data_IF_540597709922
#
_entry.id   IF_540597709922
#
_cell.length_a   1.000
_cell.length_b   1.000
_cell.length_c   1.000
_cell.angle_alpha   90.00
_cell.angle_beta   90.00
_cell.angle_gamma   90.00
#
_symmetry.space_group_name_H-M   'P 1'
#
loop_
_entity.id
_entity.type
_entity.pdbx_description
1 polymer ?
#
# COMPACT_ATOMS: atom_id res chain seq x y z
N UNK A 1 -1.08 -71.87 -21.68
CA UNK A 1 -1.34 -70.95 -22.86
C UNK A 1 -2.17 -69.76 -22.35
N UNK A 2 -1.84 -68.39 -22.08
CA UNK A 2 -2.89 -67.81 -21.73
C UNK A 2 -2.50 -66.59 -22.86
N UNK A 3 -4.01 -65.79 -23.58
CA UNK A 3 -3.57 -65.34 -24.86
C UNK A 3 -2.55 -63.57 -24.46
N UNK A 4 -1.80 -64.07 -25.06
CA UNK A 4 -0.90 -62.43 -24.79
C UNK A 4 -1.68 -60.35 -25.32
N UNK A 5 -2.76 -61.03 -25.64
CA UNK A 5 -3.76 -59.78 -26.06
C UNK A 5 -4.24 -59.08 -24.83
N UNK A 6 -4.54 -59.54 -23.67
CA UNK A 6 -5.50 -59.32 -22.22
C UNK A 6 -4.54 -58.54 -21.72
N UNK A 7 -3.04 -58.14 -22.15
CA UNK A 7 -2.22 -57.08 -20.97
C UNK A 7 -1.87 -55.77 -21.80
N UNK A 8 -2.29 -55.73 -23.26
CA UNK A 8 -2.17 -54.54 -23.77
C UNK A 8 -3.78 -53.61 -23.31
N UNK A 9 -4.68 -54.22 -23.22
CA UNK A 9 -6.27 -53.19 -22.96
C UNK A 9 -5.90 -52.55 -21.75
N UNK A 10 -5.14 -53.49 -20.21
CA UNK A 10 -4.78 -52.89 -19.28
C UNK A 10 -3.98 -51.87 -18.86
N UNK A 11 -2.87 -51.51 -19.91
CA UNK A 11 -1.78 -50.58 -20.43
C UNK A 11 -1.99 -48.78 -20.53
N UNK A 12 -3.47 -49.59 -21.39
CA UNK A 12 -3.62 -48.22 -22.14
C UNK A 12 -4.47 -46.93 -21.47
N UNK A 13 -5.51 -47.99 -20.14
CA UNK A 13 -6.17 -47.27 -19.46
C UNK A 13 -5.51 -46.80 -18.08
N UNK A 14 -4.37 -46.26 -17.94
CA UNK A 14 -3.80 -45.75 -16.63
C UNK A 14 -3.45 -44.92 -17.20
N UNK A 15 -3.11 -44.44 -18.45
CA UNK A 15 -2.97 -42.82 -19.05
C UNK A 15 -3.89 -42.04 -19.33
N UNK A 16 -5.22 -41.93 -18.75
CA UNK A 16 -5.82 -40.97 -18.64
C UNK A 16 -5.94 -40.35 -17.30
N UNK A 17 -5.32 -39.09 -16.31
CA UNK A 17 -6.16 -38.35 -15.85
C UNK A 17 -4.83 -38.20 -14.97
N UNK A 18 -3.72 -37.77 -15.06
CA UNK A 18 -3.34 -36.29 -14.73
C UNK A 18 -4.10 -35.18 -14.29
N UNK A 19 -5.13 -35.08 -13.76
CA UNK A 19 -5.71 -33.31 -13.57
C UNK A 19 -4.54 -32.46 -13.79
N UNK A 20 -5.00 -31.69 -15.26
CA UNK A 20 -4.07 -30.67 -15.11
C UNK A 20 -4.44 -29.91 -13.85
N UNK A 21 -4.11 -29.01 -13.13
CA UNK A 21 -4.19 -28.64 -12.03
C UNK A 21 -4.07 -27.33 -13.28
N UNK A 22 -5.48 -27.01 -13.17
CA UNK A 22 -5.59 -25.27 -14.03
C UNK A 22 -5.05 -24.41 -12.82
N UNK A 23 -3.65 -23.60 -13.30
CA UNK A 23 -3.14 -23.00 -12.67
C UNK A 23 -4.18 -21.78 -12.72
N UNK A 24 -5.11 -21.57 -11.70
CA UNK A 24 -5.92 -20.37 -11.40
C UNK A 24 -5.13 -19.09 -12.31
N UNK A 25 -5.45 -18.40 -13.46
CA UNK A 25 -4.50 -17.18 -14.08
C UNK A 25 -5.00 -16.22 -12.82
N UNK A 26 -4.39 -15.38 -12.36
CA UNK A 26 -4.22 -14.20 -11.55
C UNK A 26 -4.02 -13.42 -12.66
N UNK A 27 -5.20 -12.14 -12.04
CA UNK A 27 -5.70 -12.18 -10.75
C UNK A 27 -7.10 -13.04 -11.75
N UNK A 28 -8.10 -13.75 -10.44
CA UNK A 28 -9.51 -14.12 -11.33
C UNK A 28 -10.64 -13.85 -10.27
N UNK A 29 -10.12 -13.08 -9.35
CA UNK A 29 -11.48 -12.41 -8.73
C UNK A 29 -10.39 -10.91 -8.21
N UNK A 30 -11.60 -9.74 -8.05
CA UNK A 30 -11.79 -8.36 -7.90
C UNK A 30 -10.18 -8.23 -6.73
N UNK A 31 -9.33 -7.38 -6.97
CA UNK A 31 -8.20 -6.80 -6.08
C UNK A 31 -9.03 -5.97 -5.49
N UNK A 32 -8.23 -5.78 -4.03
CA UNK A 32 -8.60 -4.79 -3.36
C UNK A 32 -7.15 -3.77 -2.91
N UNK A 33 -7.40 -2.23 -3.79
CA UNK A 33 -6.23 -1.03 -3.35
C UNK A 33 -6.97 -0.84 -1.58
N UNK A 34 -6.44 -0.69 -0.52
CA UNK A 34 -6.23 0.09 0.62
C UNK A 34 -5.71 1.10 0.29
N UNK A 35 -6.19 2.52 0.52
CA UNK A 35 -5.66 3.75 1.06
C UNK A 35 -5.91 4.47 2.46
N UNK A 36 -4.74 3.96 3.10
CA UNK A 36 -4.62 4.56 4.34
C UNK A 36 -5.11 5.94 5.31
N UNK A 37 -6.09 6.61 4.14
CA UNK A 37 -6.32 8.27 4.05
C UNK A 37 -7.89 8.13 3.44
N UNK A 38 -8.14 9.75 4.07
CA UNK A 38 -9.34 10.00 3.70
C UNK A 38 -9.56 10.45 2.18
N UNK A 39 -11.26 9.91 1.96
CA UNK A 39 -11.37 10.16 0.58
C UNK A 39 -10.66 11.20 -0.10
N UNK A 40 -10.66 11.68 -1.11
CA UNK A 40 -10.78 13.11 -1.51
C UNK A 40 -8.95 13.40 -1.35
N UNK A 41 -8.60 13.20 -0.64
CA UNK A 41 -7.17 13.31 -0.15
C UNK A 41 -6.08 13.07 -1.12
N UNK A 42 -4.76 13.41 -1.63
CA UNK A 42 -3.62 12.94 -2.58
C UNK A 42 -3.57 11.59 -2.99
N UNK A 43 -3.77 10.60 -1.63
CA UNK A 43 -3.16 8.90 -2.24
C UNK A 43 -4.83 8.76 -2.49
N UNK A 44 -5.55 9.34 -1.87
CA UNK A 44 -7.14 8.69 -3.31
C UNK A 44 -7.53 9.25 -4.16
N UNK A 45 -6.83 10.76 -4.42
CA UNK A 45 -6.67 10.93 -5.92
C UNK A 45 -5.65 10.49 -6.32
N UNK A 46 -5.20 9.45 -6.39
CA UNK A 46 -3.62 9.26 -7.03
C UNK A 46 -4.63 7.29 -7.08
N UNK A 47 -4.63 7.24 -6.09
CA UNK A 47 -5.13 5.42 -6.26
C UNK A 47 -6.03 5.42 -7.01
N UNK A 48 -7.26 6.24 -7.42
CA UNK A 48 -8.78 6.18 -8.28
C UNK A 48 -7.95 5.58 -9.97
N UNK A 49 -7.19 6.80 -10.58
CA UNK A 49 -6.74 6.72 -11.86
C UNK A 49 -5.51 5.32 -11.79
N UNK A 50 -4.96 5.19 -10.69
CA UNK A 50 -4.12 3.93 -10.80
C UNK A 50 -4.77 2.63 -10.98
N UNK A 51 -5.75 2.63 -9.94
CA UNK A 51 -6.71 1.30 -10.13
C UNK A 51 -7.32 1.23 -11.29
N UNK A 52 -8.18 2.08 -12.08
CA UNK A 52 -8.54 2.05 -13.55
C UNK A 52 -7.69 2.14 -14.28
N UNK A 53 -6.42 2.00 -14.18
CA UNK A 53 -5.34 1.68 -15.20
C UNK A 53 -4.84 0.13 -15.21
N UNK A 54 -4.67 0.16 -13.93
CA UNK A 54 -4.89 -1.59 -13.50
C UNK A 54 -5.87 -2.61 -14.24
N UNK A 55 -7.15 -2.23 -14.01
CA UNK A 55 -8.52 -3.03 -14.13
C UNK A 55 -8.23 -3.11 -16.16
N UNK A 56 -7.72 -1.92 -16.41
CA UNK A 56 -7.56 -1.79 -18.20
C UNK A 56 -6.92 -3.54 -18.32
N UNK A 57 -5.80 -3.48 -17.92
CA UNK A 57 -4.69 -4.27 -18.01
C UNK A 57 -4.95 -5.72 -17.36
N UNK A 58 -5.27 -5.50 -16.33
CA UNK A 58 -5.65 -6.99 -15.55
C UNK A 58 -7.12 -7.56 -15.97
N UNK A 59 -8.14 -6.64 -16.63
CA UNK A 59 -9.18 -7.20 -17.04
C UNK A 59 -9.72 -7.66 -15.44
N UNK A 60 -9.88 -7.15 -14.97
CA UNK A 60 -10.06 -7.73 -13.85
C UNK A 60 -10.20 -6.93 -12.44
N UNK A 61 -11.54 -6.27 -11.94
CA UNK A 61 -12.10 -5.19 -11.03
C UNK A 61 -10.93 -4.91 -9.78
N UNK A 62 -10.72 -3.55 -9.62
CA UNK A 62 -9.84 -3.15 -9.12
C UNK A 62 -10.24 -1.94 -8.15
N UNK A 63 -11.04 -2.64 -6.99
CA UNK A 63 -11.92 -1.89 -6.06
C UNK A 63 -10.86 -0.62 -4.93
N UNK A 64 -11.17 0.48 -5.23
CA UNK A 64 -10.27 1.38 -3.75
C UNK A 64 -10.93 1.58 -2.21
N UNK A 65 -10.45 1.17 -1.51
CA UNK A 65 -10.58 1.51 -0.08
C UNK A 65 -10.47 1.98 0.69
N UNK A 66 -11.09 3.16 1.08
CA UNK A 66 -10.50 4.28 1.98
C UNK A 66 -10.55 3.65 3.43
N UNK A 67 -9.06 3.32 4.56
CA UNK A 67 -9.27 2.62 5.96
C UNK A 67 -8.35 3.75 6.44
N UNK A 68 -8.89 4.89 7.00
CA UNK A 68 -8.43 6.04 7.75
C UNK A 68 -8.14 5.79 9.12
N UNK A 69 -7.35 6.41 9.91
CA UNK A 69 -7.09 6.26 11.56
C UNK A 69 -5.49 6.57 11.60
N UNK A 70 -5.18 7.13 12.95
CA UNK A 70 -3.87 7.14 13.16
C UNK A 70 -2.56 7.69 12.05
N UNK A 71 -3.03 8.62 11.36
CA UNK A 71 -2.27 8.66 10.43
C UNK A 71 -2.16 8.03 9.45
N UNK A 72 -2.88 6.88 8.96
CA UNK A 72 -2.85 5.57 8.16
C UNK A 72 -2.55 3.95 8.81
N UNK A 73 -2.01 4.55 10.15
CA UNK A 73 -0.92 3.09 10.75
C UNK A 73 -2.13 2.10 10.67
N UNK A 74 -3.97 2.36 10.61
CA UNK A 74 -4.81 1.75 10.72
C UNK A 74 -5.22 0.77 9.30
N UNK A 75 -5.11 1.26 8.23
CA UNK A 75 -5.00 0.91 6.84
C UNK A 75 -3.75 -0.04 6.61
N UNK A 76 -2.74 0.45 6.99
CA UNK A 76 -1.23 -0.05 7.06
C UNK A 76 -1.27 -1.13 7.54
N UNK A 77 -1.93 -1.62 8.93
CA UNK A 77 -1.96 -2.61 9.51
C UNK A 77 -2.28 -3.57 8.76
N UNK A 78 -3.81 -2.91 8.63
CA UNK A 78 -4.72 -4.21 7.68
C UNK A 78 -3.93 -4.69 6.26
N UNK A 79 -3.27 -3.87 5.91
CA UNK A 79 -2.62 -4.57 4.42
C UNK A 79 -1.57 -6.00 5.43
N UNK A 80 -0.81 -5.05 6.15
CA UNK A 80 0.33 -5.71 6.26
C UNK A 80 -0.14 -7.27 7.09
N UNK A 81 -1.32 -7.43 7.58
CA UNK A 81 -1.67 -8.77 7.78
C UNK A 81 -2.32 -9.59 6.97
N UNK A 82 -2.46 -8.94 5.94
CA UNK A 82 -3.25 -9.65 4.88
C UNK A 82 -2.51 -10.56 4.21
N UNK A 83 -3.49 -11.93 3.85
CA UNK A 83 -2.64 -12.32 2.85
C UNK A 83 -1.68 -12.09 1.82
N UNK A 84 -0.12 -12.68 1.42
CA UNK A 84 0.48 -11.99 0.00
C UNK A 84 -0.09 -12.89 -0.85
N UNK A 85 -1.34 -12.70 -1.42
CA UNK A 85 -1.65 -13.59 -2.93
C UNK A 85 -1.89 -12.69 -3.54
N UNK A 86 -1.16 -10.90 -3.47
CA UNK A 86 -1.76 -10.36 -4.46
C UNK A 86 -2.68 -9.59 -4.83
N UNK A 87 -3.88 -9.81 -3.86
CA UNK A 87 -5.13 -9.31 -3.88
C UNK A 87 -5.96 -8.35 -2.81
N UNK A 88 -5.08 -8.10 -2.40
CA UNK A 88 -4.13 -6.89 -1.49
C UNK A 88 -3.66 -6.02 -1.40
N UNK A 89 -3.96 -4.65 -2.13
CA UNK A 89 -2.50 -3.58 -2.62
C UNK A 89 -2.89 -2.38 -1.36
N UNK A 90 -1.85 -1.85 -1.30
CA UNK A 90 -1.56 -0.88 -0.65
C UNK A 90 -1.17 0.74 -1.30
N UNK A 91 -2.01 1.75 -1.27
CA UNK A 91 -1.48 2.73 -2.03
C UNK A 91 -1.24 3.98 -0.65
N UNK A 92 0.26 3.92 -0.42
CA UNK A 92 0.58 4.44 0.99
C UNK A 92 1.51 5.91 0.39
N UNK A 93 1.87 6.66 1.49
CA UNK A 93 2.62 7.69 1.34
C UNK A 93 3.83 7.57 2.00
N UNK A 94 4.51 8.24 1.95
CA UNK A 94 5.92 8.41 3.19
C UNK A 94 5.97 8.27 4.71
N UNK A 95 4.60 7.80 5.18
CA UNK A 95 3.66 8.07 6.59
C UNK A 95 4.60 6.29 7.07
N UNK A 96 4.41 5.15 5.90
CA UNK A 96 4.63 4.20 5.82
C UNK A 96 5.96 3.72 6.73
N UNK A 97 7.12 4.49 5.91
CA UNK A 97 8.44 4.59 6.86
C UNK A 97 8.81 5.36 8.21
N UNK A 98 7.56 6.29 8.26
CA UNK A 98 7.59 7.35 9.62
C UNK A 98 6.92 6.14 10.97
N UNK A 99 6.18 5.52 10.22
CA UNK A 99 5.30 5.55 11.61
C UNK A 99 5.69 4.00 12.79
N UNK A 100 6.64 3.25 12.27
CA UNK A 100 7.20 2.57 12.97
C UNK A 100 8.52 2.77 13.88
N UNK A 101 9.06 4.13 12.92
CA UNK A 101 10.46 4.58 13.42
C UNK A 101 9.46 5.75 14.65
N UNK A 102 8.92 5.69 14.48
CA UNK A 102 7.99 7.17 15.38
C UNK A 102 7.85 6.04 16.55
N UNK A 103 7.22 5.24 16.18
CA UNK A 103 6.52 4.32 17.61
C UNK A 103 7.10 3.86 18.47
N UNK A 104 8.28 3.38 17.78
CA UNK A 104 10.21 2.99 18.55
C UNK A 104 10.34 3.91 19.50
N UNK A 105 10.69 4.94 18.84
CA UNK A 105 10.87 6.57 19.49
C UNK A 105 9.70 7.17 20.64
N UNK A 106 8.84 6.59 20.62
CA UNK A 106 8.09 6.81 21.72
C UNK A 106 7.58 5.17 22.89
N UNK A 107 8.15 4.15 22.68
CA UNK A 107 8.06 3.01 23.64
C UNK A 107 7.05 2.41 23.24
N UNK A 108 6.70 2.65 22.09
CA UNK A 108 5.15 1.89 21.62
C UNK A 108 5.93 0.46 20.64
N UNK A 109 4.93 -0.52 20.84
CA UNK A 109 5.07 -1.54 19.86
C UNK A 109 4.41 -0.97 18.55
N UNK A 110 5.25 -1.16 17.29
CA UNK A 110 4.55 -0.85 16.08
C UNK A 110 3.98 -1.32 15.69
N UNK A 111 2.87 -0.89 14.93
CA UNK A 111 1.52 -1.57 14.83
C UNK A 111 1.59 -2.40 13.32
N UNK A 112 2.93 -1.96 12.50
CA UNK A 112 3.33 -2.61 11.84
C UNK A 112 4.62 -2.62 11.22
N UNK A 113 5.35 -3.22 10.54
CA UNK A 113 6.71 -3.15 10.10
C UNK A 113 7.15 -3.13 8.62
N UNK A 114 8.24 -1.85 8.41
CA UNK A 114 8.04 -1.94 6.09
C UNK A 114 8.82 -3.03 5.79
N UNK A 115 9.24 -4.11 6.40
CA UNK A 115 9.60 -5.63 5.89
C UNK A 115 8.65 -6.60 5.95
N UNK A 116 7.46 -5.91 6.20
CA UNK A 116 5.62 -6.87 5.74
C UNK A 116 5.18 -6.47 4.74
N UNK A 117 6.20 -5.31 3.93
CA UNK A 117 5.48 -5.28 2.87
C UNK A 117 6.07 -4.87 1.41
N UNK A 118 5.59 -5.67 0.85
CA UNK A 118 6.52 -5.96 -1.00
C UNK A 118 6.56 -4.54 -1.61
N UNK A 119 7.66 -3.70 -2.19
CA UNK A 119 6.93 -2.49 -2.52
C UNK A 119 7.30 -2.60 -4.31
N UNK A 120 5.93 -2.39 -5.39
CA UNK A 120 5.76 -2.52 -6.10
C UNK A 120 6.71 -1.42 -7.01
N UNK A 121 6.00 -0.25 -6.71
CA UNK A 121 6.23 0.86 -7.76
C UNK A 121 6.26 2.02 -7.11
N UNK A 122 7.22 3.03 -7.41
CA UNK A 122 6.85 4.71 -6.55
C UNK A 122 6.08 5.21 -7.99
N UNK A 123 5.14 5.96 -7.17
CA UNK A 123 4.13 6.17 -8.14
C UNK A 123 4.32 8.11 -8.47
N UNK A 124 4.57 8.78 -7.34
CA UNK A 124 4.98 10.20 -7.34
C UNK A 124 5.84 10.42 -6.01
N UNK A 125 6.74 11.26 -6.71
CA UNK A 125 7.86 11.64 -5.49
C UNK A 125 7.99 13.48 -5.25
N UNK A 126 6.37 13.50 -4.40
CA UNK A 126 6.02 14.76 -4.49
C UNK A 126 6.90 15.55 -2.74
N UNK A 127 8.10 16.43 -3.21
CA UNK A 127 8.48 17.46 -2.06
C UNK A 127 7.22 17.77 -1.27
N UNK A 128 8.02 17.33 0.50
CA UNK A 128 7.74 18.74 1.10
C UNK A 128 7.38 20.12 1.55
N UNK A 129 6.77 20.73 1.47
CA UNK A 129 6.73 22.52 1.04
C UNK A 129 6.56 23.14 2.45
N UNK A 130 7.22 23.77 3.08
CA UNK A 130 6.82 24.50 3.94
C UNK A 130 6.23 26.01 3.53
N UNK A 131 4.36 25.95 3.76
CA UNK A 131 3.64 27.21 3.19
C UNK A 131 3.44 28.12 4.31
N UNK A 132 3.62 29.28 4.36
CA UNK A 132 3.39 30.56 5.58
C UNK A 132 2.30 31.62 4.89
N UNK A 133 1.33 32.06 5.43
CA UNK A 133 0.50 33.62 5.15
C UNK A 133 1.88 34.64 4.56
N UNK A 134 1.14 34.82 3.64
CA UNK A 134 2.00 35.63 2.67
C UNK A 134 2.00 37.39 3.77
N UNK A 135 1.26 37.56 4.63
CA UNK A 135 1.61 38.98 5.56
C UNK A 135 2.27 38.32 6.04
N UNK A 136 3.21 37.71 6.49
CA UNK A 136 4.55 37.09 7.55
C UNK A 136 5.31 37.87 7.20
N UNK A 137 6.46 38.47 8.01
CA UNK A 137 7.93 38.39 7.38
C UNK A 137 8.83 38.06 6.57
N UNK A 138 8.40 36.50 6.75
CA UNK A 138 9.66 35.44 6.20
C UNK A 138 9.31 35.58 4.41
N UNK A 139 10.09 35.20 4.11
CA UNK A 139 10.57 35.49 2.98
C UNK A 139 11.25 34.22 2.15
N UNK A 140 12.44 33.76 3.06
CA UNK A 140 12.90 32.06 2.97
C UNK A 140 12.59 31.29 4.16
N UNK A 141 13.27 30.12 3.74
CA UNK A 141 12.90 29.03 5.38
C UNK A 141 13.77 29.65 6.26
N UNK A 142 15.15 30.02 5.65
CA UNK A 142 16.02 31.28 6.76
C UNK A 142 15.65 32.03 7.46
N UNK A 143 15.11 33.29 7.33
CA UNK A 143 14.16 33.87 8.02
C UNK A 143 13.22 33.41 8.84
N UNK A 144 12.36 32.40 8.64
CA UNK A 144 11.38 31.87 9.15
C UNK A 144 12.30 30.98 10.59
N UNK A 145 13.56 29.86 9.86
CA UNK A 145 13.91 29.09 11.17
C UNK A 145 14.53 30.50 12.62
N UNK A 146 15.30 31.91 11.60
CA UNK A 146 15.96 32.36 12.71
C UNK A 146 14.72 32.77 13.52
N UNK A 147 13.58 33.67 13.05
CA UNK A 147 12.67 34.38 13.91
C UNK A 147 12.35 33.00 14.42
N UNK A 148 11.95 31.60 14.64
CA UNK A 148 11.19 30.58 15.62
C UNK A 148 12.30 30.39 16.85
N UNK A 149 14.02 30.36 16.15
CA UNK A 149 14.91 30.41 17.26
C UNK A 149 14.67 31.48 18.25
N UNK A 150 13.95 32.61 17.94
CA UNK A 150 14.30 33.97 18.74
C UNK A 150 12.78 33.93 19.55
N UNK A 151 12.09 33.02 19.34
CA UNK A 151 10.48 33.34 19.95
C UNK A 151 9.98 31.76 20.25
N UNK A 152 11.33 30.82 20.94
CA UNK A 152 10.74 29.31 21.30
C UNK A 152 9.47 29.32 21.45
N UNK A 153 8.47 28.29 21.06
CA UNK A 153 7.57 27.89 21.37
C UNK A 153 6.11 28.99 20.98
N UNK A 154 6.67 30.01 20.60
CA UNK A 154 5.11 31.33 20.55
C UNK A 154 5.26 31.08 18.37
N UNK A 155 5.66 30.13 17.84
CA UNK A 155 5.03 30.24 16.43
C UNK A 155 4.30 28.77 16.42
N UNK A 156 2.41 28.22 16.04
CA UNK A 156 2.36 27.42 15.74
C UNK A 156 2.35 27.20 13.92
N UNK A 157 1.99 26.13 14.37
CA UNK A 157 2.07 25.29 12.74
C UNK A 157 1.06 24.52 12.57
N UNK A 158 0.45 23.62 11.45
CA UNK A 158 -0.33 22.71 11.25
C UNK A 158 0.49 21.60 10.52
N UNK A 159 -0.07 20.56 10.92
CA UNK A 159 0.48 19.54 10.01
C UNK A 159 -0.63 18.20 10.14
N UNK A 160 -0.64 17.47 9.15
CA UNK A 160 -1.37 15.85 9.06
C UNK A 160 -1.24 14.95 10.72
N UNK A 161 -0.69 15.63 11.47
CA UNK A 161 -0.78 14.76 12.85
C UNK A 161 0.49 14.66 13.33
N UNK A 162 0.54 13.82 14.50
CA UNK A 162 1.97 13.34 14.84
C UNK A 162 2.76 12.94 13.75
N UNK A 163 2.26 12.11 13.17
CA UNK A 163 3.61 11.49 11.90
C UNK A 163 3.18 12.21 10.88
N UNK A 164 2.74 13.26 10.66
CA UNK A 164 3.15 14.09 9.67
C UNK A 164 3.39 15.82 9.28
#
# INVERSE_FOLDING_TARGET
>A
MMPRRASLVVALLVAIGTPAAAQDSYPNRPITMVVPFPPGGVADLTARPVATAMEKVLRNPVGVVNKQGAAGAVGMQSVAVAKPDGYTLLLALSSISIIPEADKLFDRPPAFTVEQFVPIALISADPTILVVPADKPWRTAKDFIEDARKRPGQISYSSSGIYG
#
